data_IF_026104910488
#
_entry.id   IF_026104910488
#
_cell.length_a   1.000
_cell.length_b   1.000
_cell.length_c   1.000
_cell.angle_alpha   90.00
_cell.angle_beta   90.00
_cell.angle_gamma   90.00
#
_symmetry.space_group_name_H-M   'P 1'
#
loop_
_entity.id
_entity.type
_entity.pdbx_description
1 polymer ?
#
# COMPACT_ATOMS: atom_id res chain seq x y z
N UNK A 1 -17.34 -54.35 -23.73
CA UNK A 1 -16.36 -53.71 -24.20
C UNK A 1 -16.65 -52.30 -23.19
N UNK A 2 -16.62 -51.98 -21.87
CA UNK A 2 -16.99 -50.94 -21.55
C UNK A 2 -16.03 -49.73 -21.30
N UNK A 3 -16.34 -48.31 -22.13
CA UNK A 3 -15.78 -47.68 -22.52
C UNK A 3 -15.48 -46.59 -21.28
N UNK A 4 -14.27 -46.53 -20.61
CA UNK A 4 -14.14 -45.72 -19.63
C UNK A 4 -13.49 -44.61 -20.15
N UNK A 5 -13.98 -43.86 -20.43
CA UNK A 5 -13.89 -42.18 -20.33
C UNK A 5 -14.17 -41.10 -19.27
N UNK A 6 -13.13 -40.70 -19.22
CA UNK A 6 -12.92 -39.12 -18.85
C UNK A 6 -13.10 -38.60 -17.20
N UNK A 7 -12.87 -38.85 -16.41
CA UNK A 7 -12.74 -38.41 -15.19
C UNK A 7 -12.30 -37.29 -15.59
N UNK A 8 -13.15 -36.05 -15.33
CA UNK A 8 -12.37 -34.90 -15.54
C UNK A 8 -11.60 -33.86 -14.85
N UNK A 9 -10.17 -33.92 -15.41
CA UNK A 9 -9.03 -33.26 -13.98
C UNK A 9 -9.69 -31.46 -14.25
N UNK A 10 -10.81 -31.51 -13.39
CA UNK A 10 -11.06 -30.28 -13.01
C UNK A 10 -9.99 -29.33 -12.81
N UNK A 11 -9.94 -28.21 -13.37
CA UNK A 11 -8.34 -27.33 -13.00
C UNK A 11 -8.80 -26.57 -12.10
N UNK A 12 -7.41 -26.86 -11.20
CA UNK A 12 -7.47 -26.30 -9.66
C UNK A 12 -7.77 -24.57 -10.01
N UNK A 13 -8.35 -24.18 -9.22
CA UNK A 13 -8.51 -22.54 -8.94
C UNK A 13 -7.33 -21.92 -9.06
N UNK A 14 -7.18 -20.97 -9.83
CA UNK A 14 -5.79 -19.98 -9.99
C UNK A 14 -5.48 -19.37 -8.12
N UNK A 15 -4.50 -20.07 -7.65
CA UNK A 15 -3.86 -19.76 -6.41
C UNK A 15 -4.29 -20.44 -5.12
N UNK A 16 -4.46 -21.79 -5.92
CA UNK A 16 -4.57 -23.08 -4.34
C UNK A 16 -2.99 -23.33 -4.66
N UNK A 17 -3.24 -23.67 -3.41
CA UNK A 17 -1.21 -24.20 -2.64
C UNK A 17 -1.47 -26.14 -3.52
N UNK A 18 -0.55 -26.02 -4.41
CA UNK A 18 -0.09 -27.21 -4.49
C UNK A 18 0.46 -28.12 -4.42
N UNK A 19 1.33 -27.95 -3.27
CA UNK A 19 2.26 -28.40 -1.92
C UNK A 19 1.65 -28.84 -1.47
N UNK A 20 1.33 -30.59 -0.64
CA UNK A 20 1.06 -31.33 0.14
C UNK A 20 1.61 -30.31 1.43
N UNK A 21 2.79 -30.75 1.44
CA UNK A 21 3.61 -30.42 2.54
C UNK A 21 3.91 -29.15 3.14
N UNK A 22 3.08 -27.96 2.41
CA UNK A 22 2.54 -26.87 2.79
C UNK A 22 1.50 -26.75 3.77
N UNK A 23 0.78 -27.29 2.68
CA UNK A 23 -0.68 -27.37 3.62
C UNK A 23 -0.73 -28.26 4.94
N UNK A 24 0.04 -29.00 4.76
CA UNK A 24 0.28 -29.77 6.24
C UNK A 24 1.30 -28.89 7.40
N UNK A 25 1.74 -28.11 6.99
CA UNK A 25 2.73 -27.25 7.59
C UNK A 25 1.62 -26.16 7.84
N UNK A 26 0.87 -25.82 7.23
CA UNK A 26 -0.12 -24.51 7.78
C UNK A 26 -1.32 -25.11 8.58
N UNK A 27 -1.21 -26.66 8.05
CA UNK A 27 -2.35 -26.91 9.65
C UNK A 27 -1.64 -27.15 10.92
N UNK A 28 -0.99 -27.98 10.94
CA UNK A 28 0.40 -27.69 11.99
C UNK A 28 0.07 -26.08 12.44
N UNK A 29 0.61 -25.54 11.99
CA UNK A 29 1.28 -24.49 12.24
C UNK A 29 -0.04 -23.44 12.72
N UNK A 30 -1.24 -23.68 12.69
CA UNK A 30 -2.62 -23.16 12.92
C UNK A 30 -3.22 -23.97 14.43
N UNK A 31 -2.82 -25.05 14.14
CA UNK A 31 -2.89 -26.06 15.62
C UNK A 31 -1.96 -25.42 16.96
N UNK A 32 -0.77 -25.24 16.69
CA UNK A 32 0.19 -25.01 17.72
C UNK A 32 0.39 -23.25 17.91
N UNK A 33 -0.72 -22.59 16.77
CA UNK A 33 0.00 -21.08 16.74
C UNK A 33 1.36 -20.32 16.26
N UNK A 34 2.07 -21.36 15.58
CA UNK A 34 3.73 -21.31 15.69
C UNK A 34 3.67 -21.40 14.22
N UNK A 35 4.48 -20.19 13.53
CA UNK A 35 5.14 -20.18 12.21
C UNK A 35 6.05 -20.44 11.55
N UNK A 36 6.65 -21.13 12.83
CA UNK A 36 8.55 -21.11 12.30
C UNK A 36 8.77 -22.73 11.74
N UNK A 37 7.85 -23.74 11.73
CA UNK A 37 7.76 -24.66 10.50
C UNK A 37 7.34 -24.29 9.50
N UNK A 38 6.23 -23.42 9.49
CA UNK A 38 6.14 -22.90 7.94
C UNK A 38 6.98 -22.18 7.07
N UNK A 39 7.42 -21.21 8.04
CA UNK A 39 8.50 -20.18 7.80
C UNK A 39 9.23 -20.79 6.75
N UNK A 40 10.22 -21.99 7.59
CA UNK A 40 11.67 -22.74 7.52
C UNK A 40 11.16 -23.44 5.74
N UNK A 41 9.94 -24.15 5.65
CA UNK A 41 9.48 -24.81 4.18
C UNK A 41 9.30 -23.51 3.10
N UNK A 42 9.05 -22.27 3.29
CA UNK A 42 8.71 -21.19 2.57
C UNK A 42 10.12 -20.46 2.51
N UNK A 43 11.10 -20.62 3.19
CA UNK A 43 12.39 -19.86 2.55
C UNK A 43 13.17 -19.65 1.41
N UNK A 44 13.18 -20.98 0.92
CA UNK A 44 13.74 -21.72 -0.41
C UNK A 44 12.72 -20.63 -1.29
N UNK A 45 11.47 -20.57 -0.67
CA UNK A 45 10.57 -20.24 -2.12
C UNK A 45 9.93 -19.24 -2.38
N UNK A 46 9.96 -18.02 -1.36
CA UNK A 46 10.34 -17.07 -0.76
C UNK A 46 10.63 -15.70 -1.77
N UNK A 47 11.79 -15.97 -2.41
CA UNK A 47 12.15 -14.90 -3.49
C UNK A 47 13.38 -14.03 -3.28
N UNK A 48 13.16 -14.19 -1.65
CA UNK A 48 14.17 -13.81 -1.29
C UNK A 48 15.55 -14.12 -0.33
N UNK A 49 16.62 -13.70 0.05
CA UNK A 49 17.99 -14.45 0.30
C UNK A 49 17.49 -15.50 1.62
N UNK A 50 18.17 -16.45 1.57
CA UNK A 50 17.96 -17.32 2.35
C UNK A 50 18.65 -17.01 3.74
N UNK A 51 18.63 -17.51 4.74
CA UNK A 51 18.77 -17.31 6.11
C UNK A 51 20.62 -18.39 6.12
N UNK A 52 21.43 -17.49 6.52
CA UNK A 52 22.76 -18.32 6.58
C UNK A 52 23.14 -17.65 8.19
N UNK A 53 23.22 -18.54 9.22
CA UNK A 53 23.76 -18.43 11.08
C UNK A 53 22.90 -17.29 11.51
N UNK A 54 21.59 -17.48 11.27
CA UNK A 54 20.56 -17.01 12.11
C UNK A 54 20.18 -15.40 12.35
N UNK A 55 20.98 -15.10 10.65
CA UNK A 55 20.38 -13.40 9.98
C UNK A 55 20.00 -13.78 9.11
N UNK A 56 19.66 -13.07 8.14
CA UNK A 56 19.76 -12.83 6.74
C UNK A 56 20.82 -13.03 6.28
N UNK A 57 21.78 -13.24 4.88
CA UNK A 57 23.08 -13.55 4.76
C UNK A 57 22.50 -11.58 3.78
N UNK A 58 23.66 -10.75 4.17
CA UNK A 58 23.43 -9.73 2.96
C UNK A 58 23.26 -10.25 1.77
N UNK A 59 22.79 -9.63 0.83
CA UNK A 59 22.31 -9.65 -0.56
C UNK A 59 23.37 -9.75 -1.07
N UNK A 60 24.01 -10.07 -2.47
CA UNK A 60 25.33 -10.08 -3.20
C UNK A 60 25.11 -8.12 -3.07
N UNK A 61 26.18 -7.79 -2.72
CA UNK A 61 26.59 -6.47 -2.50
C UNK A 61 26.44 -5.45 -4.02
N UNK A 62 24.43 -5.52 -3.27
CA UNK A 62 24.19 -4.51 -4.17
C UNK A 62 24.17 -3.47 -4.07
N UNK A 63 24.67 -2.03 -4.73
CA UNK A 63 24.61 -1.37 -4.06
C UNK A 63 23.37 -0.18 -4.27
N UNK A 64 23.42 0.67 -3.90
CA UNK A 64 22.13 1.71 -3.66
C UNK A 64 20.93 1.50 -5.08
N UNK A 65 21.37 1.29 -5.69
CA UNK A 65 20.39 1.03 -7.12
C UNK A 65 20.47 0.10 -7.34
N UNK A 66 20.51 -0.93 -6.53
CA UNK A 66 20.52 -2.19 -7.53
C UNK A 66 18.97 -2.95 -7.07
N UNK A 67 18.67 -4.39 -7.95
CA UNK A 67 17.84 -4.64 -8.02
C UNK A 67 17.07 -5.55 -7.11
N UNK A 68 16.44 -5.34 -5.87
CA UNK A 68 15.58 -5.84 -4.63
C UNK A 68 15.26 -7.05 -5.03
N UNK A 69 15.23 -8.49 -3.95
CA UNK A 69 15.11 -9.30 -4.34
C UNK A 69 13.18 -9.27 -4.74
N UNK A 70 13.08 -10.15 -5.51
CA UNK A 70 11.98 -10.84 -6.04
C UNK A 70 11.19 -10.95 -4.94
N UNK A 71 9.93 -10.82 -4.15
CA UNK A 71 9.43 -11.65 -3.27
C UNK A 71 8.38 -12.30 -4.19
N UNK A 72 8.38 -13.78 -4.04
CA UNK A 72 7.21 -13.97 -4.18
C UNK A 72 5.72 -13.66 -3.74
N UNK A 73 5.19 -13.25 -4.53
CA UNK A 73 4.14 -12.26 -4.19
C UNK A 73 2.60 -13.69 -4.13
N UNK A 74 2.90 -14.31 -5.24
CA UNK A 74 1.76 -15.17 -5.58
C UNK A 74 1.74 -16.69 -4.42
N UNK A 75 3.33 -17.22 -4.33
CA UNK A 75 2.82 -18.36 -3.04
C UNK A 75 2.44 -17.44 -1.71
N UNK A 76 3.04 -16.10 -1.36
CA UNK A 76 2.36 -15.28 -0.17
C UNK A 76 0.86 -15.04 -0.64
N UNK A 77 0.53 -14.90 -1.25
CA UNK A 77 -1.04 -14.78 -1.72
C UNK A 77 -2.28 -16.17 -1.12
N UNK A 78 -1.52 -17.56 -1.99
CA UNK A 78 -1.74 -18.86 -1.96
C UNK A 78 -1.51 -19.36 -0.62
N UNK A 79 -0.13 -19.06 0.33
CA UNK A 79 -0.21 -19.16 1.33
C UNK A 79 -1.67 -18.50 2.51
N UNK A 80 -1.44 -17.30 2.76
CA UNK A 80 -2.22 -16.03 2.87
C UNK A 80 -3.71 -16.39 3.17
N UNK A 81 -4.30 -17.20 1.96
CA UNK A 81 -5.34 -17.65 1.43
C UNK A 81 -6.01 -18.55 2.22
N UNK A 82 -4.88 -20.42 2.34
CA UNK A 82 -5.05 -21.24 2.81
C UNK A 82 -5.19 -20.70 4.33
N UNK A 83 -4.19 -20.28 4.94
CA UNK A 83 -4.37 -19.55 6.75
C UNK A 83 -5.97 -19.27 6.82
N UNK A 84 -6.12 -18.79 5.91
CA UNK A 84 -7.18 -17.76 6.01
C UNK A 84 -8.69 -18.48 5.96
N UNK A 85 -8.57 -19.42 5.13
CA UNK A 85 -9.56 -20.96 4.67
C UNK A 85 -9.84 -21.82 6.18
N UNK A 86 -8.84 -21.41 7.34
CA UNK A 86 -9.46 -22.07 8.46
C UNK A 86 -10.00 -20.86 9.16
N UNK A 87 -10.48 -19.80 8.80
CA UNK A 87 -11.24 -18.89 10.07
C UNK A 87 -10.59 -18.66 11.47
N UNK A 88 -11.58 -18.60 12.32
CA UNK A 88 -11.16 -18.05 13.76
C UNK A 88 -10.55 -19.18 14.07
N UNK A 89 -9.76 -20.20 13.83
CA UNK A 89 -8.95 -20.85 13.98
C UNK A 89 -7.11 -20.44 13.95
N UNK A 90 -7.56 -19.84 12.60
CA UNK A 90 -6.12 -19.09 12.11
C UNK A 90 -5.21 -17.83 12.67
N UNK A 91 -6.53 -17.40 13.31
CA UNK A 91 -6.34 -16.08 13.79
C UNK A 91 -5.03 -15.90 14.94
N UNK A 92 -5.23 -17.00 15.64
CA UNK A 92 -3.45 -16.67 16.74
C UNK A 92 -2.22 -17.14 15.47
N UNK A 93 -1.97 -17.83 14.73
CA UNK A 93 -1.00 -18.14 13.20
C UNK A 93 -0.96 -16.47 13.21
N UNK A 94 -2.36 -16.09 12.22
CA UNK A 94 -1.89 -14.97 11.81
C UNK A 94 -1.08 -13.76 12.35
N UNK A 95 -1.83 -13.81 14.33
CA UNK A 95 -1.27 -13.00 15.18
C UNK A 95 0.56 -12.96 15.56
N UNK A 96 0.87 -14.37 15.36
CA UNK A 96 2.39 -14.52 15.63
C UNK A 96 3.24 -13.95 14.09
N UNK A 97 2.43 -14.13 13.20
CA UNK A 97 3.10 -13.84 11.80
C UNK A 97 3.22 -12.34 12.10
N UNK A 98 2.16 -11.20 12.26
CA UNK A 98 2.28 -9.93 12.21
C UNK A 98 3.07 -9.51 13.44
N UNK A 99 3.20 -10.62 14.30
CA UNK A 99 4.41 -10.49 15.68
C UNK A 99 6.10 -10.30 15.26
N UNK A 100 6.13 -11.33 13.99
CA UNK A 100 7.47 -11.81 13.31
C UNK A 100 8.39 -10.99 13.12
N UNK A 101 9.86 -10.48 13.01
CA UNK A 101 10.74 -10.03 12.79
C UNK A 101 10.81 -10.00 11.33
N UNK A 102 10.33 -11.36 10.48
CA UNK A 102 10.61 -11.93 9.57
C UNK A 102 9.91 -10.91 8.38
N UNK A 103 10.68 -10.30 7.35
CA UNK A 103 9.54 -9.53 6.32
C UNK A 103 8.87 -10.65 5.40
N UNK A 104 8.93 -11.75 4.97
CA UNK A 104 8.11 -12.91 4.38
C UNK A 104 7.00 -13.29 4.93
N UNK A 105 6.84 -13.23 6.93
CA UNK A 105 6.53 -13.49 7.62
C UNK A 105 5.09 -12.34 7.75
N UNK A 106 5.83 -11.39 7.83
CA UNK A 106 4.49 -10.24 7.83
C UNK A 106 3.65 -9.97 6.52
N UNK A 107 4.66 -10.37 4.55
CA UNK A 107 3.81 -10.17 3.89
C UNK A 107 2.74 -11.67 3.30
N UNK A 108 3.05 -12.56 4.29
CA UNK A 108 2.21 -13.73 4.53
C UNK A 108 1.17 -13.35 5.30
N UNK A 109 0.83 -12.93 6.49
CA UNK A 109 0.21 -12.09 7.27
C UNK A 109 -0.69 -11.06 6.57
N UNK A 110 -0.22 -10.43 6.08
CA UNK A 110 -0.93 -9.41 5.35
C UNK A 110 -1.93 -9.61 4.34
N UNK A 111 -1.39 -11.06 3.39
CA UNK A 111 -2.28 -11.24 2.74
C UNK A 111 -3.56 -12.45 3.42
N UNK A 112 -2.82 -13.25 4.03
CA UNK A 112 -4.02 -14.07 5.03
C UNK A 112 -5.18 -12.72 5.50
N UNK A 113 -4.88 -11.42 6.00
CA UNK A 113 -5.52 -10.50 6.65
C UNK A 113 -6.48 -9.88 5.72
N UNK A 114 -5.86 -9.66 4.47
CA UNK A 114 -6.65 -9.51 3.17
C UNK A 114 -7.60 -10.44 3.04
N UNK A 115 -7.45 -11.87 2.72
CA UNK A 115 -8.42 -12.75 2.78
C UNK A 115 -9.35 -12.78 3.76
N UNK A 116 -9.41 -12.64 4.99
CA UNK A 116 -10.16 -12.48 5.98
C UNK A 116 -11.61 -11.60 5.35
N UNK A 117 -10.39 -10.43 5.62
CA UNK A 117 -11.43 -8.99 5.42
C UNK A 117 -12.12 -9.26 3.73
N UNK A 118 -11.47 -9.57 3.04
CA UNK A 118 -12.50 -9.89 1.92
C UNK A 118 -13.49 -10.34 1.69
N UNK A 119 -13.45 -11.66 2.99
CA UNK A 119 -14.29 -12.66 3.04
C UNK A 119 -15.70 -11.93 4.28
N UNK A 120 -15.06 -11.36 5.08
CA UNK A 120 -16.19 -10.63 5.54
C UNK A 120 -17.46 -9.32 4.99
N UNK A 121 -16.77 -9.15 3.82
CA UNK A 121 -17.66 -8.03 3.09
C UNK A 121 -18.38 -8.63 2.09
N UNK A 122 -18.05 -10.13 1.56
CA UNK A 122 -18.68 -10.56 0.64
C UNK A 122 -19.71 -11.32 1.37
N UNK A 123 -19.72 -11.61 2.81
CA UNK A 123 -21.00 -12.25 3.54
C UNK A 123 -22.07 -10.88 4.27
N UNK A 124 -21.26 -9.76 4.61
CA UNK A 124 -22.19 -8.71 4.71
C UNK A 124 -23.10 -8.55 3.58
N UNK A 125 -22.53 -8.34 2.07
CA UNK A 125 -22.97 -7.71 0.70
C UNK A 125 -24.13 -8.87 0.46
N UNK A 126 -24.21 -10.04 0.66
CA UNK A 126 -25.08 -11.69 0.31
C UNK A 126 -26.55 -11.43 1.33
N UNK A 127 -26.53 -10.12 1.88
CA UNK A 127 -27.91 -9.99 2.37
C UNK A 127 -28.36 -10.15 3.84
N UNK A 128 -27.11 -10.55 4.56
CA UNK A 128 -27.29 -11.44 5.94
C UNK A 128 -27.31 -9.72 7.02
N UNK A 129 -28.62 -8.84 6.50
CA UNK A 129 -28.70 -7.39 7.10
C UNK A 129 -28.99 -7.62 8.68
N UNK A 130 -27.66 -7.89 9.18
CA UNK A 130 -27.49 -8.04 10.91
C UNK A 130 -26.14 -7.43 11.38
N UNK A 131 -25.56 -6.23 10.71
CA UNK A 131 -24.04 -5.55 11.36
C UNK A 131 -23.70 -6.61 12.56
N UNK A 132 -22.94 -7.48 12.58
CA UNK A 132 -22.69 -8.10 14.15
C UNK A 132 -21.58 -7.45 14.96
N UNK A 133 -22.56 -7.58 15.64
CA UNK A 133 -22.58 -6.11 16.77
C UNK A 133 -20.83 -6.90 17.41
N UNK A 134 -19.89 -6.05 16.57
CA UNK A 134 -18.35 -6.72 16.74
C UNK A 134 -18.05 -6.55 18.36
N UNK A 135 -17.87 -7.79 18.81
CA UNK A 135 -17.41 -8.38 20.30
C UNK A 135 -16.38 -6.83 21.07
N UNK A 136 -16.43 -6.16 21.64
CA UNK A 136 -15.59 -5.48 21.98
C UNK A 136 -14.30 -6.17 22.27
N UNK A 137 -12.87 -5.94 21.25
CA UNK A 137 -11.94 -6.96 21.43
C UNK A 137 -11.50 -8.14 20.57
N UNK A 138 -12.73 -8.32 19.71
CA UNK A 138 -12.43 -9.16 18.03
C UNK A 138 -11.09 -8.78 17.31
N UNK A 139 -10.50 -9.69 16.76
CA UNK A 139 -9.10 -9.89 16.21
C UNK A 139 -10.31 -8.85 14.79
N UNK A 140 -10.21 -7.82 14.63
CA UNK A 140 -9.91 -7.28 13.22
C UNK A 140 -9.34 -7.41 11.94
N UNK A 141 -9.41 -7.70 11.25
CA UNK A 141 -8.34 -8.13 9.82
C UNK A 141 -7.83 -6.70 9.25
N UNK A 142 -9.13 -5.73 9.21
CA UNK A 142 -8.23 -4.68 8.72
C UNK A 142 -7.68 -3.91 9.18
N UNK A 143 -7.88 -3.26 10.52
CA UNK A 143 -7.03 -2.93 11.53
C UNK A 143 -5.94 -3.29 11.35
N UNK A 144 -5.78 -4.58 12.07
CA UNK A 144 -4.49 -5.49 11.84
C UNK A 144 -3.38 -4.99 10.69
N UNK A 145 -4.43 -4.73 9.49
CA UNK A 145 -3.26 -4.78 7.84
C UNK A 145 -3.12 -3.69 7.85
N UNK A 146 -3.64 -2.56 8.27
CA UNK A 146 -3.82 -1.17 8.56
C UNK A 146 -2.45 -1.09 9.22
N UNK A 147 -2.01 -1.96 10.59
CA UNK A 147 -0.57 -1.39 11.75
C UNK A 147 0.00 -2.11 11.13
N UNK A 148 -0.13 -3.20 10.07
CA UNK A 148 1.21 -3.92 9.05
C UNK A 148 1.80 -2.70 7.70
N UNK A 149 1.02 -1.91 8.13
CA UNK A 149 1.16 -0.63 6.76
C UNK A 149 2.31 0.40 7.05
N UNK A 150 2.29 0.51 8.58
CA UNK A 150 3.45 1.49 9.32
C UNK A 150 5.25 0.60 9.16
N UNK A 151 4.97 -0.24 8.83
CA UNK A 151 5.89 -1.28 8.31
C UNK A 151 7.14 -0.07 7.19
N UNK A 152 8.69 0.07 7.91
CA UNK A 152 9.05 1.00 7.54
C UNK A 152 10.34 0.22 6.18
N UNK A 153 10.19 -1.15 6.31
CA UNK A 153 10.86 -2.09 4.98
C UNK A 153 9.92 -2.29 3.75
N UNK A 154 10.62 -1.94 2.88
CA UNK A 154 9.99 -1.52 1.69
C UNK A 154 9.34 -2.94 0.72
N UNK A 155 9.62 -4.25 0.90
CA UNK A 155 9.24 -5.51 0.93
C UNK A 155 7.91 -5.59 1.30
N UNK A 156 7.74 -5.28 2.73
CA UNK A 156 6.81 -5.72 3.45
C UNK A 156 5.43 -4.28 3.02
N UNK A 157 5.89 -3.66 2.71
CA UNK A 157 4.88 -2.18 2.35
C UNK A 157 4.56 -2.80 1.11
N UNK A 158 5.57 -3.36 -0.08
CA UNK A 158 4.76 -3.72 -1.35
C UNK A 158 4.21 -5.24 -1.09
N UNK A 159 4.28 -5.67 -0.01
CA UNK A 159 3.12 -7.09 -0.06
C UNK A 159 1.53 -6.62 0.74
N UNK A 160 1.94 -4.93 1.33
CA UNK A 160 0.72 -5.02 2.11
C UNK A 160 -0.14 -3.92 0.85
N UNK A 161 0.58 -3.65 0.03
CA UNK A 161 -0.35 -2.61 -0.81
C UNK A 161 -0.89 -3.75 -1.98
N UNK A 162 -0.12 -4.92 -2.25
CA UNK A 162 -0.65 -5.98 -2.99
C UNK A 162 -2.21 -6.86 -2.04
N UNK A 163 -1.88 -6.90 -0.58
CA UNK A 163 -2.79 -7.46 -0.16
C UNK A 163 -4.24 -6.51 0.07
N UNK A 164 -4.13 -5.31 -0.09
CA UNK A 164 -5.31 -3.80 0.07
C UNK A 164 -5.58 -4.14 -1.18
N UNK A 165 -4.95 -4.46 -2.44
CA UNK A 165 -5.71 -4.16 -3.88
C UNK A 165 -6.27 -5.93 -3.63
N UNK A 166 -6.28 -6.57 -3.10
CA UNK A 166 -6.74 -7.68 -3.12
C UNK A 166 -8.49 -7.58 -2.66
N UNK A 167 -7.92 -6.71 -1.29
CA UNK A 167 -9.55 -6.72 -0.47
C UNK A 167 -10.17 -5.02 -1.02
N UNK A 168 -9.65 -4.37 -1.91
CA UNK A 168 -10.58 -3.73 -2.59
C UNK A 168 -11.09 -4.31 -3.94
N UNK A 169 -10.64 -5.40 -4.30
CA UNK A 169 -11.36 -5.94 -5.45
C UNK A 169 -12.21 -7.04 -4.75
N UNK A 170 -12.50 -7.44 -3.66
CA UNK A 170 -13.38 -8.14 -3.45
C UNK A 170 -14.50 -7.35 -2.91
N UNK A 171 -14.38 -6.46 -2.25
CA UNK A 171 -15.14 -5.41 -1.70
C UNK A 171 -15.66 -3.73 -2.41
N UNK A 172 -14.87 -3.64 -3.39
CA UNK A 172 -15.44 -2.75 -4.70
C UNK A 172 -15.28 -1.13 -4.07
N UNK A 173 -16.29 -0.28 -4.35
CA UNK A 173 -16.50 0.84 -3.79
C UNK A 173 -16.79 0.98 -2.32
N UNK A 174 -16.96 0.21 -1.45
CA UNK A 174 -17.46 0.21 -0.09
C UNK A 174 -15.77 0.39 0.95
N UNK A 175 -14.84 -0.09 0.14
CA UNK A 175 -13.48 0.19 0.83
C UNK A 175 -12.96 1.08 0.65
N UNK A 176 -13.36 2.02 -0.52
CA UNK A 176 -12.97 3.32 -0.42
C UNK A 176 -13.12 4.24 0.20
N UNK A 177 -14.58 3.93 1.14
CA UNK A 177 -15.06 4.71 2.38
C UNK A 177 -14.06 4.43 3.48
N UNK A 178 -14.16 3.21 3.48
CA UNK A 178 -13.41 2.44 5.12
C UNK A 178 -11.59 3.39 4.94
N UNK A 179 -10.99 3.95 4.17
CA UNK A 179 -9.73 3.37 3.59
C UNK A 179 -9.63 5.41 4.41
N UNK A 180 -10.61 5.80 4.71
CA UNK A 180 -10.40 6.92 5.66
C UNK A 180 -9.43 7.22 6.58
N UNK A 181 -9.82 5.86 7.29
CA UNK A 181 -8.98 5.93 8.42
C UNK A 181 -7.18 5.28 8.53
N UNK A 182 -6.76 5.05 7.16
CA UNK A 182 -5.63 4.68 6.60
C UNK A 182 -4.70 6.22 6.44
N UNK A 183 -5.45 7.18 6.60
CA UNK A 183 -5.06 8.62 5.69
C UNK A 183 -4.60 9.21 7.14
N UNK A 184 -4.62 9.36 8.47
CA UNK A 184 -3.72 9.54 9.48
C UNK A 184 -2.68 9.09 9.99
N UNK A 185 -2.18 8.50 9.07
CA UNK A 185 -0.35 8.14 9.19
C UNK A 185 0.50 8.14 7.72
N UNK A 186 1.64 8.46 7.83
CA UNK A 186 2.27 8.82 6.32
C UNK A 186 2.56 8.01 5.60
N UNK A 187 2.49 6.57 6.11
CA UNK A 187 3.18 4.95 5.75
C UNK A 187 1.70 4.39 5.01
N UNK A 188 0.52 4.38 6.27
CA UNK A 188 -0.57 4.17 5.44
C UNK A 188 -1.69 5.25 3.93
N UNK A 189 -1.21 6.14 4.40
CA UNK A 189 -1.67 6.90 3.63
C UNK A 189 -1.12 7.01 2.42
N UNK A 190 0.18 6.57 1.92
CA UNK A 190 0.26 6.19 0.78
C UNK A 190 0.58 4.77 0.58
N UNK A 191 -0.18 3.70 1.25
CA UNK A 191 -0.26 2.43 1.33
C UNK A 191 -1.58 2.24 0.30
N UNK A 192 -2.91 3.21 0.69
CA UNK A 192 -4.05 2.93 0.33
C UNK A 192 -4.13 3.92 -0.76
N UNK A 193 -3.03 5.09 -1.08
CA UNK A 193 -3.32 5.88 -2.30
C UNK A 193 -2.59 4.87 -4.12
N UNK A 194 -1.54 4.26 -3.36
CA UNK A 194 -0.60 2.98 -3.94
C UNK A 194 -1.72 2.11 -4.38
N UNK A 195 -2.46 1.56 -4.00
CA UNK A 195 -3.77 0.74 -3.57
C UNK A 195 -4.79 1.12 -4.84
N UNK A 196 -5.01 2.22 -4.43
CA UNK A 196 -5.84 2.81 -5.54
C UNK A 196 -5.71 3.01 -6.99
N UNK A 197 -4.35 3.33 -6.71
CA UNK A 197 -3.62 3.72 -8.36
C UNK A 197 -3.31 2.20 -9.05
N UNK A 198 -4.20 1.23 -8.80
CA UNK A 198 -3.85 0.04 -9.67
C UNK A 198 -5.24 0.11 -10.65
N UNK A 199 -4.36 0.15 -11.81
CA UNK A 199 -4.71 0.48 -12.96
C UNK A 199 -6.32 -0.79 -13.23
N UNK A 200 -6.05 -2.03 -13.08
CA UNK A 200 -7.08 -3.28 -13.24
C UNK A 200 -8.11 -2.87 -12.43
N UNK A 201 -7.86 -2.03 -11.04
CA UNK A 201 -8.86 -2.04 -10.06
C UNK A 201 -9.75 -0.82 -10.60
N UNK A 202 -8.68 0.13 -10.94
CA UNK A 202 -9.71 1.66 -11.49
C UNK A 202 -10.76 0.93 -12.43
N UNK A 203 -10.41 0.82 -13.53
CA UNK A 203 -11.21 0.37 -14.16
C UNK A 203 -13.08 -0.47 -13.64
N UNK A 204 -12.80 -0.79 -12.40
CA UNK A 204 -14.27 -1.30 -11.56
C UNK A 204 -14.96 -0.47 -10.60
N UNK A 205 -14.13 0.42 -10.32
CA UNK A 205 -14.28 1.86 -9.02
C UNK A 205 -15.47 2.55 -9.55
N UNK A 206 -16.46 3.02 -9.30
CA UNK A 206 -17.72 4.21 -9.25
C UNK A 206 -17.59 5.20 -8.21
N UNK A 207 -16.55 5.04 -7.04
CA UNK A 207 -16.78 5.99 -6.24
C UNK A 207 -15.60 6.91 -6.65
N UNK A 208 -15.46 7.74 -7.38
CA UNK A 208 -14.57 9.43 -7.63
C UNK A 208 -14.51 10.37 -6.95
N UNK A 209 -15.96 10.33 -6.16
CA UNK A 209 -15.58 11.10 -5.32
C UNK A 209 -14.73 11.18 -3.99
N UNK A 210 -15.13 9.42 -3.12
CA UNK A 210 -14.59 8.99 -2.13
C UNK A 210 -12.76 8.98 -2.58
N UNK A 211 -12.75 8.45 -4.00
CA UNK A 211 -10.87 8.67 -4.03
C UNK A 211 -10.85 10.02 -3.68
N UNK A 212 -10.86 11.27 -4.23
CA UNK A 212 -10.43 12.46 -3.97
C UNK A 212 -10.86 13.16 -2.77
N UNK A 213 -11.63 12.19 -1.84
CA UNK A 213 -11.69 12.80 -0.64
C UNK A 213 -10.78 11.79 0.19
N UNK A 214 -9.82 10.38 -0.31
CA UNK A 214 -8.96 10.16 0.46
C UNK A 214 -7.33 11.10 -0.24
N UNK A 215 -7.67 11.26 -1.34
CA UNK A 215 -5.88 11.70 -1.77
C UNK A 215 -6.31 13.42 -1.17
N UNK A 216 -7.22 14.15 -0.87
CA UNK A 216 -7.43 15.35 -0.19
C UNK A 216 -7.26 15.16 1.34
N UNK A 217 -7.06 13.67 2.09
CA UNK A 217 -6.64 13.79 3.18
C UNK A 217 -5.39 13.52 3.60
N UNK A 218 -4.93 12.83 2.49
CA UNK A 218 -3.46 12.06 2.35
C UNK A 218 -2.44 13.41 1.79
N UNK A 219 -2.83 14.16 1.04
CA UNK A 219 -2.55 15.67 0.85
C UNK A 219 -2.81 16.65 2.03
N UNK A 220 -3.45 16.50 2.55
CA UNK A 220 -3.61 17.64 3.71
C UNK A 220 -2.70 17.19 4.78
N UNK A 221 -2.36 15.97 4.73
CA UNK A 221 -1.92 15.37 6.20
C UNK A 221 -0.13 15.77 6.06
N UNK A 222 0.27 15.66 4.09
CA UNK A 222 1.89 15.46 4.12
C UNK A 222 1.75 17.43 4.19
N UNK A 223 0.88 18.32 3.22
CA UNK A 223 0.49 19.56 3.28
C UNK A 223 1.23 20.20 5.00
N UNK A 224 -0.01 19.48 5.87
CA UNK A 224 0.17 20.20 7.11
C UNK A 224 1.41 19.31 8.16
N UNK A 225 2.14 18.83 7.58
CA UNK A 225 2.89 18.14 8.22
C UNK A 225 3.79 19.34 8.88
N UNK A 226 4.14 18.95 10.32
CA UNK A 226 5.60 19.45 11.12
C UNK A 226 6.57 19.63 10.70
N UNK A 227 7.45 20.63 10.60
CA UNK A 227 8.38 20.60 10.41
C UNK A 227 10.00 19.17 11.18
N UNK A 228 9.33 19.02 11.76
CA UNK A 228 9.99 18.07 12.56
C UNK A 228 10.20 16.64 11.90
N UNK A 229 8.52 16.41 10.63
CA UNK A 229 8.49 14.91 10.45
C UNK A 229 9.31 14.98 9.20
N UNK A 230 9.76 16.10 8.49
CA UNK A 230 10.53 16.31 7.46
C UNK A 230 11.32 15.18 6.95
N UNK A 231 12.13 14.39 7.81
CA UNK A 231 13.16 13.33 8.53
C UNK A 231 12.28 12.35 7.79
N UNK A 232 11.19 12.14 8.51
CA UNK A 232 10.50 10.75 8.61
C UNK A 232 10.63 9.92 7.23
N UNK A 233 10.58 8.95 6.96
CA UNK A 233 10.88 8.31 5.57
C UNK A 233 9.26 8.05 5.10
N UNK A 234 8.10 7.91 6.03
CA UNK A 234 6.51 8.22 5.61
C UNK A 234 6.46 9.43 5.11
N UNK A 235 6.82 10.34 5.46
CA UNK A 235 6.47 11.71 4.52
C UNK A 235 6.91 12.02 3.39
N UNK A 236 8.41 11.72 3.40
CA UNK A 236 8.97 11.67 1.87
C UNK A 236 8.85 11.16 1.21
N UNK A 237 8.02 9.37 1.28
CA UNK A 237 7.23 8.48 0.60
C UNK A 237 6.45 8.74 0.11
N UNK A 238 5.57 8.92 0.86
CA UNK A 238 3.85 9.98 0.34
C UNK A 238 4.14 11.10 -0.39
N UNK A 239 5.29 12.16 -0.23
CA UNK A 239 5.43 13.11 -1.45
C UNK A 239 5.94 12.52 -2.21
N UNK A 240 6.87 11.30 -2.45
CA UNK A 240 7.19 11.33 -3.86
C UNK A 240 6.70 10.21 -4.58
N UNK A 241 5.91 10.00 -4.35
CA UNK A 241 4.92 8.49 -4.63
C UNK A 241 3.99 8.97 -4.99
N UNK A 242 3.35 10.42 -4.37
CA UNK A 242 2.00 11.42 -4.51
C UNK A 242 1.70 11.31 -5.83
N UNK A 243 2.71 12.00 -6.61
CA UNK A 243 2.45 12.46 -8.02
C UNK A 243 2.53 11.61 -9.33
N UNK A 244 2.76 10.17 -9.22
CA UNK A 244 2.45 9.12 -9.76
C UNK A 244 0.84 8.62 -9.64
N UNK A 245 0.87 8.56 -8.59
CA UNK A 245 -0.70 7.74 -7.73
C UNK A 245 -1.98 9.40 -8.09
N UNK A 246 -1.16 10.44 -8.61
CA UNK A 246 -2.58 10.90 -8.80
C UNK A 246 -2.60 11.05 -10.40
N UNK A 247 -1.66 11.14 -10.76
CA UNK A 247 -1.67 10.74 -12.82
C UNK A 247 -1.97 9.36 -12.99
N UNK A 248 -2.23 8.55 -12.24
CA UNK A 248 -3.17 7.52 -12.59
C UNK A 248 -4.09 7.44 -12.67
N UNK A 249 -4.34 8.05 -10.84
CA UNK A 249 -6.11 8.52 -10.63
C UNK A 249 -7.05 9.21 -11.73
N UNK A 250 -6.11 10.19 -12.10
CA UNK A 250 -7.02 11.20 -12.86
C UNK A 250 -7.07 10.77 -14.19
N UNK A 251 -6.65 9.24 -15.15
CA UNK A 251 -6.71 8.88 -15.97
C UNK A 251 -8.19 8.05 -16.07
N UNK A 252 -8.81 8.24 -14.64
CA UNK A 252 -9.75 7.68 -14.37
C UNK A 252 -10.81 8.85 -13.98
N UNK A 253 -10.70 9.28 -13.06
CA UNK A 253 -11.36 9.72 -12.51
C UNK A 253 -11.22 11.50 -12.78
N UNK A 254 -12.31 12.51 -13.62
CA UNK A 254 -12.12 13.78 -13.81
C UNK A 254 -12.10 14.41 -13.11
N UNK A 255 -13.16 14.01 -11.56
CA UNK A 255 -12.77 14.97 -10.65
C UNK A 255 -11.25 15.00 -9.67
N UNK A 256 -10.52 14.12 -10.15
CA UNK A 256 -8.85 14.68 -9.61
C UNK A 256 -8.39 15.65 -10.24
N UNK A 257 -8.88 15.56 -11.79
CA UNK A 257 -8.85 16.91 -12.44
C UNK A 257 -8.60 18.04 -12.01
N UNK A 258 -10.29 18.12 -11.50
CA UNK A 258 -10.17 19.30 -10.82
C UNK A 258 -9.85 19.67 -9.50
N UNK A 259 -9.38 18.51 -8.94
CA UNK A 259 -9.00 18.48 -7.39
C UNK A 259 -7.29 19.00 -7.46
N UNK A 260 -6.85 18.50 -8.72
CA UNK A 260 -5.38 19.29 -9.00
C UNK A 260 -5.39 20.66 -9.48
N UNK A 261 -6.29 21.23 -10.05
CA UNK A 261 -6.85 22.98 -10.58
C UNK A 261 -6.71 23.38 -9.48
N UNK A 262 -7.35 23.24 -8.28
CA UNK A 262 -8.20 23.57 -6.73
C UNK A 262 -6.58 24.16 -6.03
N UNK A 263 -5.70 22.86 -6.59
CA UNK A 263 -4.67 22.70 -5.75
C UNK A 263 -3.23 23.38 -6.28
N UNK A 264 -3.40 24.25 -7.57
CA UNK A 264 -3.15 25.17 -7.96
C UNK A 264 -1.90 26.35 -7.11
N UNK A 265 -3.35 26.42 -6.15
CA UNK A 265 -3.37 27.49 -5.52
C UNK A 265 -2.18 27.29 -3.97
N UNK A 266 -2.01 25.92 -3.64
CA UNK A 266 -0.98 25.72 -2.36
C UNK A 266 -0.17 26.63 -2.39
N UNK A 267 0.34 27.11 -1.13
CA UNK A 267 1.08 27.59 -0.65
C UNK A 267 2.48 27.45 -0.63
N UNK A 268 2.31 26.41 0.42
CA UNK A 268 3.86 25.24 0.95
C UNK A 268 4.53 25.07 0.05
N UNK A 269 5.80 25.36 -0.13
CA UNK A 269 6.44 24.88 -1.19
C UNK A 269 7.11 23.30 -1.95
N UNK A 270 6.98 22.49 -0.83
CA UNK A 270 6.86 20.76 -0.58
C UNK A 270 5.04 20.44 -1.22
N UNK A 271 4.37 20.97 -0.90
CA UNK A 271 3.28 20.65 -2.07
C UNK A 271 2.98 21.45 -2.95
N UNK A 272 3.67 22.69 -3.63
CA UNK A 272 3.80 22.76 -4.76
C UNK A 272 4.29 22.10 -5.59
N UNK A 273 5.53 21.56 -4.88
CA UNK A 273 6.50 20.79 -5.59
C UNK A 273 5.51 19.09 -6.04
N UNK A 274 5.54 18.71 -5.00
CA UNK A 274 3.99 17.74 -5.00
C UNK A 274 2.95 18.09 -6.66
N UNK A 275 2.41 19.25 -6.79
CA UNK A 275 1.59 19.46 -7.36
C UNK A 275 2.33 19.46 -8.91
N UNK A 276 3.30 20.40 -8.94
CA UNK A 276 3.93 20.43 -10.40
C UNK A 276 4.93 19.35 -11.15
N UNK A 277 4.83 17.98 -9.80
CA UNK A 277 5.51 17.01 -10.37
C UNK A 277 4.10 16.21 -10.56
N UNK A 278 3.24 16.17 -10.36
CA UNK A 278 1.63 15.85 -10.77
C UNK A 278 1.19 16.06 -12.12
N UNK A 279 1.23 17.47 -12.26
CA UNK A 279 0.93 17.80 -13.62
C UNK A 279 2.20 17.24 -14.92
N UNK A 280 3.45 17.07 -14.10
CA UNK A 280 4.20 16.76 -15.25
C UNK A 280 4.38 15.22 -15.55
N UNK A 281 3.54 14.51 -14.82
CA UNK A 281 3.69 12.95 -14.71
C UNK A 281 2.09 12.90 -15.67
N UNK A 282 1.18 13.59 -15.03
CA UNK A 282 -0.10 13.45 -16.35
C UNK A 282 0.75 13.72 -18.45
N UNK A 283 1.49 14.93 -18.02
CA UNK A 283 2.01 15.13 -19.28
C UNK A 283 2.56 13.86 -20.33
N UNK A 284 3.18 13.14 -19.33
CA UNK A 284 3.44 10.82 -19.68
C UNK A 284 2.56 10.54 -19.91
N UNK A 285 1.14 10.54 -19.55
CA UNK A 285 0.06 9.98 -19.65
C UNK A 285 -0.56 10.25 -20.59
N UNK A 286 -1.90 10.34 -20.47
CA UNK A 286 -2.84 10.44 -21.90
C UNK A 286 -3.24 11.77 -22.21
N UNK A 287 -2.92 12.80 -21.00
CA UNK A 287 -3.21 14.37 -21.18
C UNK A 287 -2.43 15.62 -22.32
N UNK A 288 -3.72 16.32 -22.88
CA UNK A 288 -3.10 17.00 -23.81
C UNK A 288 -2.15 18.39 -23.34
N UNK A 289 -1.11 18.00 -24.15
CA UNK A 289 0.09 19.28 -23.91
C UNK A 289 -0.87 20.76 -23.51
N UNK A 290 -1.33 20.71 -24.13
CA UNK A 290 -3.17 22.08 -23.86
C UNK A 290 -2.81 22.15 -22.04
N UNK A 291 -3.82 21.20 -22.27
CA UNK A 291 -4.59 21.19 -20.47
C UNK A 291 -3.24 21.37 -19.49
N UNK A 292 -2.14 20.33 -19.58
CA UNK A 292 -0.88 20.04 -19.00
C UNK A 292 -0.48 21.60 -19.10
N UNK A 293 -0.04 22.43 -20.38
CA UNK A 293 0.43 23.51 -19.86
C UNK A 293 -0.59 24.64 -19.33
N UNK A 294 -2.14 24.75 -19.62
CA UNK A 294 -2.84 25.61 -18.33
C UNK A 294 -2.63 25.51 -17.09
N UNK A 295 -2.79 23.96 -16.90
CA UNK A 295 -2.14 23.72 -15.02
C UNK A 295 -0.89 23.90 -14.30
N UNK A 296 -0.02 24.14 -15.48
CA UNK A 296 1.52 24.64 -15.01
C UNK A 296 1.51 26.01 -14.49
N UNK A 297 0.97 26.97 -15.84
CA UNK A 297 0.70 28.21 -16.02
C UNK A 297 -0.19 28.49 -14.75
N UNK A 298 -1.20 28.30 -14.07
CA UNK A 298 -1.95 28.54 -12.97
C UNK A 298 -1.19 28.28 -11.62
N UNK A 299 -0.10 27.52 -11.71
CA UNK A 299 0.46 26.80 -10.64
C UNK A 299 1.31 28.12 -10.69
N UNK A 300 2.21 28.34 -11.95
CA UNK A 300 3.04 29.11 -11.47
C UNK A 300 2.61 31.33 -11.27
N UNK A 301 1.66 31.42 -11.92
CA UNK A 301 0.52 32.34 -11.47
C UNK A 301 0.87 33.03 -10.10
N UNK A 302 0.76 31.54 -9.13
CA UNK A 302 0.63 31.73 -7.93
C UNK A 302 2.11 31.55 -6.96
N UNK A 303 3.06 31.41 -7.71
CA UNK A 303 4.32 31.28 -7.36
C UNK A 303 4.82 32.95 -6.20
N UNK A 304 5.37 32.13 -5.08
CA UNK A 304 6.06 33.96 -4.60
C UNK A 304 6.98 34.62 -5.46
N UNK A 305 6.87 36.20 -5.19
CA UNK A 305 7.89 36.63 -5.92
C UNK A 305 9.19 36.25 -6.17
N UNK A 306 10.22 36.19 -6.77
CA UNK A 306 11.64 36.12 -6.63
C UNK A 306 11.75 36.92 -5.58
N UNK A 307 13.27 36.19 -4.88
CA UNK A 307 14.03 36.78 -3.81
C UNK A 307 14.84 37.83 -4.30
N UNK A 308 14.72 39.12 -4.49
CA UNK A 308 16.08 40.25 -4.85
C UNK A 308 16.88 40.21 -4.14
N UNK A 309 18.26 39.85 -4.42
CA UNK A 309 19.07 39.96 -3.81
C UNK A 309 19.36 41.23 -3.74
N UNK A 310 19.18 42.37 -4.26
CA UNK A 310 19.74 43.74 -4.15
C UNK A 310 18.88 44.04 -2.79
N UNK A 311 17.79 43.61 -2.83
CA UNK A 311 16.67 44.38 -1.42
C UNK A 311 17.64 43.46 0.34
N UNK A 312 18.71 44.17 0.18
CA UNK A 312 19.48 44.18 1.70
C UNK A 312 18.22 44.38 2.73
N UNK A 313 17.44 42.91 3.43
CA UNK A 313 17.11 43.03 4.46
C UNK A 313 18.40 44.10 5.81
N UNK A 314 17.68 45.14 5.88
CA UNK A 314 18.50 45.21 7.06
C UNK A 314 18.09 44.53 8.10
N UNK A 315 19.36 43.92 9.23
CA UNK A 315 18.97 43.74 10.69
C UNK A 315 18.99 42.13 10.61
N UNK A 316 19.36 41.18 9.63
CA UNK A 316 19.64 40.01 9.64
C UNK A 316 20.92 39.71 10.16
N UNK A 317 20.92 39.67 11.63
CA UNK A 317 23.01 39.78 12.20
C UNK A 317 24.06 38.95 11.25
N UNK A 318 24.82 39.69 11.11
CA UNK A 318 26.14 38.77 10.53
C UNK A 318 26.72 37.74 11.86
N UNK A 319 26.76 36.38 11.35
CA UNK A 319 26.92 35.40 12.03
C UNK A 319 28.58 35.60 12.41
N UNK A 320 29.06 35.92 13.08
CA UNK A 320 30.11 36.34 13.66
C UNK A 320 30.71 35.00 13.34
N UNK A 321 32.01 34.97 12.47
CA UNK A 321 32.69 33.93 12.36
C UNK A 321 33.55 33.67 13.84
N UNK A 322 32.77 33.00 14.57
CA UNK A 322 33.62 32.15 15.79
C UNK A 322 35.20 32.12 15.63
N UNK A 323 36.08 32.96 16.13
CA UNK A 323 37.63 33.36 16.50
C UNK A 323 37.95 32.44 17.23
N UNK A 324 39.01 31.78 17.03
CA UNK A 324 40.25 30.55 17.83
C UNK A 324 39.68 29.96 18.65
#
# INVERSE_FOLDING_TARGET
MTDTSDQRRGATPPGALRNPKIDAAIERAVELGDPDELLALLDRSSGLPARRGGGRAPGPDLGPNAPLPRVNLDLARAVGGAIADRGARAERLVRALCSSAEEYALIVAAQALAALAGRAGQQESAGRAGRPRRARGAFDPLEALEQLAEDPRRLVRDGVVAALRTVIAARGDAMVGELSTWTDGYLQAHAALEALAERTLLTRLGAGAEVVERLEEAFVLADRSPRADERLQGLRLLRREMPAQIATLSGRFPEVVRWLEEKTRVERPESREVVGQAIAALRKGSFSDAETARLADALAATAPPPRDPSRIVQGTRKRSRGRR
#
